data_IF_974360975399
#
_entry.id   IF_974360975399
#
_cell.length_a   1.000
_cell.length_b   1.000
_cell.length_c   1.000
_cell.angle_alpha   90.00
_cell.angle_beta   90.00
_cell.angle_gamma   90.00
#
_symmetry.space_group_name_H-M   'P 1'
#
loop_
_entity.id
_entity.type
_entity.pdbx_description
1 polymer ?
#
# COMPACT_ATOMS: atom_id res chain seq x y z
N UNK A 1 -23.45 3.48 19.00
CA UNK A 1 -23.54 5.50 19.10
C UNK A 1 -21.96 5.90 19.81
N UNK A 2 -21.36 5.19 20.86
CA UNK A 2 -20.25 5.75 21.30
C UNK A 2 -19.18 6.21 20.17
N UNK A 3 -18.50 5.38 19.06
CA UNK A 3 -17.99 5.81 18.03
C UNK A 3 -18.77 7.02 17.31
N UNK A 4 -19.59 6.99 17.28
CA UNK A 4 -20.41 7.88 16.26
C UNK A 4 -20.37 9.72 17.45
N UNK A 5 -20.44 9.59 18.25
CA UNK A 5 -20.58 10.70 19.52
C UNK A 5 -18.60 10.88 19.46
N UNK A 6 -17.62 9.99 19.30
CA UNK A 6 -16.47 10.50 19.57
C UNK A 6 -15.78 11.06 18.19
N UNK A 7 -16.15 10.72 16.46
CA UNK A 7 -16.35 11.39 15.54
C UNK A 7 -16.53 12.83 15.51
N UNK A 8 -17.54 13.24 16.11
CA UNK A 8 -18.32 14.36 16.29
C UNK A 8 -17.70 15.08 17.60
N UNK A 9 -17.15 14.41 18.59
CA UNK A 9 -16.01 15.68 19.50
C UNK A 9 -14.62 16.13 18.69
N UNK A 10 -14.40 14.68 17.82
CA UNK A 10 -13.17 15.19 17.38
C UNK A 10 -13.40 15.72 15.90
N UNK A 11 -14.18 16.01 15.41
CA UNK A 11 -14.52 16.79 14.12
C UNK A 11 -13.82 15.91 13.11
N UNK A 12 -13.72 14.69 13.07
CA UNK A 12 -13.35 13.72 11.79
C UNK A 12 -14.97 13.12 11.11
N UNK A 13 -14.90 12.88 10.29
CA UNK A 13 -15.68 11.52 8.99
C UNK A 13 -15.52 10.22 9.68
N UNK A 14 -16.34 9.84 10.72
CA UNK A 14 -16.56 8.14 10.63
C UNK A 14 -16.75 7.74 10.06
N UNK A 15 -16.78 7.31 8.76
CA UNK A 15 -17.80 6.81 8.08
C UNK A 15 -16.95 6.69 6.62
N UNK A 16 -15.72 7.46 6.48
CA UNK A 16 -15.03 7.35 5.34
C UNK A 16 -13.86 6.32 5.54
N UNK A 17 -13.31 5.92 4.41
CA UNK A 17 -12.03 5.36 4.43
C UNK A 17 -10.73 5.66 3.38
N UNK A 18 -10.80 6.59 3.06
CA UNK A 18 -9.85 7.13 2.45
C UNK A 18 -8.34 6.46 2.51
N UNK A 19 -7.74 6.55 3.55
CA UNK A 19 -6.61 5.73 3.98
C UNK A 19 -6.58 4.45 2.85
N UNK A 20 -7.07 3.64 2.58
CA UNK A 20 -6.72 2.11 2.26
C UNK A 20 -6.63 2.48 0.57
N UNK A 21 -6.54 3.50 0.05
CA UNK A 21 -6.50 3.37 -1.32
C UNK A 21 -5.27 3.68 -1.67
N UNK A 22 -4.31 4.46 -1.72
CA UNK A 22 -2.98 4.62 -1.89
C UNK A 22 -2.24 2.95 -1.84
N UNK A 23 -2.61 2.10 -0.51
CA UNK A 23 -1.88 0.68 -0.62
C UNK A 23 -2.83 0.16 -1.77
N UNK A 24 -3.70 -0.10 -2.11
CA UNK A 24 -4.35 -0.64 -3.30
C UNK A 24 -4.01 -0.53 -4.93
N UNK A 25 -3.53 1.32 -4.44
CA UNK A 25 -3.03 1.57 -5.90
C UNK A 25 -1.54 1.08 -6.03
N UNK A 26 -0.96 1.20 -5.37
CA UNK A 26 0.52 0.84 -5.28
C UNK A 26 0.58 -1.13 -5.30
N UNK A 27 -0.21 -1.42 -4.87
CA UNK A 27 -0.17 -3.30 -4.89
C UNK A 27 -0.34 -3.56 -6.21
N UNK A 28 -1.58 -2.73 -6.69
CA UNK A 28 -1.98 -3.07 -8.17
C UNK A 28 -0.44 -2.34 -9.33
N UNK A 29 0.23 -1.88 -8.77
CA UNK A 29 1.30 -1.57 -9.82
C UNK A 29 2.39 -2.44 -9.54
N UNK A 30 2.60 -2.75 -8.37
CA UNK A 30 3.58 -4.02 -8.15
C UNK A 30 3.50 -5.40 -8.39
N UNK A 31 2.17 -5.54 -8.32
CA UNK A 31 1.78 -7.22 -8.70
C UNK A 31 1.90 -7.53 -10.30
N UNK A 32 2.41 -6.72 -11.60
CA UNK A 32 2.83 -7.45 -12.38
C UNK A 32 4.37 -7.01 -12.78
N UNK A 33 5.18 -6.65 -11.66
CA UNK A 33 6.46 -6.71 -11.73
C UNK A 33 6.92 -7.93 -10.60
N UNK A 34 6.15 -8.52 -10.12
CA UNK A 34 6.32 -9.52 -8.65
C UNK A 34 6.53 -10.85 -10.35
N UNK A 35 6.12 -10.56 -11.12
CA UNK A 35 5.51 -12.00 -12.16
C UNK A 35 6.71 -11.95 -13.41
N UNK A 36 7.26 -10.62 -13.43
CA UNK A 36 8.38 -10.31 -14.33
C UNK A 36 10.00 -11.39 -13.30
N UNK A 37 10.74 -11.59 -14.80
CA UNK A 37 12.32 -11.92 -13.93
C UNK A 37 13.07 -10.90 -14.31
N UNK A 38 12.98 -9.49 -14.45
CA UNK A 38 13.72 -8.51 -14.59
C UNK A 38 14.46 -7.67 -13.05
N UNK A 39 15.04 -7.12 -13.13
CA UNK A 39 15.57 -6.83 -11.97
C UNK A 39 14.54 -5.39 -11.64
N UNK A 40 14.12 -4.93 -10.69
CA UNK A 40 12.93 -3.63 -11.04
C UNK A 40 13.92 -2.29 -10.31
N UNK A 41 13.73 -1.56 -10.81
CA UNK A 41 14.28 0.29 -10.13
C UNK A 41 13.24 0.92 -10.72
N UNK A 42 12.09 0.80 -10.55
CA UNK A 42 11.49 1.89 -10.77
C UNK A 42 10.70 2.29 -9.66
N UNK A 43 10.94 1.81 -8.17
CA UNK A 43 10.64 2.57 -6.63
C UNK A 43 11.71 3.41 -6.11
N UNK A 44 11.01 3.66 -4.92
CA UNK A 44 12.61 3.87 -3.89
C UNK A 44 13.49 2.38 -3.56
N UNK A 45 14.77 2.82 -3.26
CA UNK A 45 15.93 1.92 -3.13
C UNK A 45 15.38 0.42 -1.99
N UNK A 46 14.37 0.92 -1.26
CA UNK A 46 14.21 0.04 -0.22
C UNK A 46 13.26 -1.04 -1.21
N UNK A 47 12.00 -0.50 -1.48
CA UNK A 47 10.86 -1.18 -2.12
C UNK A 47 11.50 -1.82 -3.34
N UNK A 48 12.24 -1.72 -4.56
CA UNK A 48 13.52 -2.21 -5.16
C UNK A 48 14.29 -3.32 -4.62
N UNK A 49 14.55 -3.38 -3.28
CA UNK A 49 15.66 -4.32 -3.02
C UNK A 49 15.13 -5.25 -2.45
N UNK A 50 13.97 -4.84 -1.89
CA UNK A 50 13.26 -6.43 -1.28
C UNK A 50 12.51 -6.80 -2.40
N UNK A 51 12.01 -6.28 -3.58
CA UNK A 51 11.54 -7.04 -4.60
C UNK A 51 12.42 -8.21 -5.44
N UNK A 52 13.33 -7.24 -5.68
CA UNK A 52 14.75 -8.24 -6.17
C UNK A 52 15.02 -9.38 -5.63
N UNK A 53 15.39 -8.93 -3.77
CA UNK A 53 15.67 -10.17 -3.37
C UNK A 53 14.42 -11.22 -3.37
N UNK A 54 13.13 -10.46 -2.74
CA UNK A 54 12.06 -11.30 -3.09
C UNK A 54 12.12 -12.58 -4.14
N UNK A 55 12.56 -11.75 -5.36
CA UNK A 55 12.51 -12.43 -6.89
C UNK A 55 13.93 -13.57 -6.96
N UNK A 56 15.22 -13.11 -5.97
CA UNK A 56 15.66 -14.38 -5.90
C UNK A 56 15.78 -15.62 -5.12
N UNK A 57 14.65 -15.60 -4.10
CA UNK A 57 14.29 -16.61 -3.28
C UNK A 57 13.39 -17.27 -3.28
N UNK A 58 12.23 -17.13 -4.56
CA UNK A 58 11.62 -17.70 -5.49
C UNK A 58 12.23 -18.91 -6.12
#
# INVERSE_FOLDING_TARGET
HKIFVQGIIWNIFSFDQWGVELGKQLAQKIQPELTSEEPILSHDSSTNGLINLYKKWR
#
